data_IF_615172845913
#
_entry.id   IF_615172845913
#
_cell.length_a   1.000
_cell.length_b   1.000
_cell.length_c   1.000
_cell.angle_alpha   90.00
_cell.angle_beta   90.00
_cell.angle_gamma   90.00
#
_symmetry.space_group_name_H-M   'P 1'
#
loop_
_entity.id
_entity.type
_entity.pdbx_description
1 polymer ?
#
# COMPACT_ATOMS: atom_id res chain seq x y z
N UNK A 1 8.16 2.72 -9.52
CA UNK A 1 6.78 3.15 -9.51
C UNK A 1 5.99 2.34 -8.40
N UNK A 2 4.82 2.13 -8.51
CA UNK A 2 3.92 1.44 -6.97
C UNK A 2 3.77 -0.14 -7.38
N UNK A 3 4.41 -0.71 -8.48
CA UNK A 3 4.71 -1.55 -8.56
C UNK A 3 5.44 -2.28 -8.37
N UNK A 4 6.27 -1.67 -8.02
CA UNK A 4 7.89 -2.55 -7.38
C UNK A 4 7.74 -2.80 -5.95
N UNK A 5 6.88 -1.59 -5.47
CA UNK A 5 6.83 -1.65 -4.04
C UNK A 5 5.76 -2.84 -3.80
N UNK A 6 4.84 -2.95 -4.39
CA UNK A 6 3.43 -4.13 -4.85
C UNK A 6 4.18 -5.67 -4.81
N UNK A 7 5.40 -5.54 -5.81
CA UNK A 7 5.70 -7.01 -6.22
C UNK A 7 6.72 -7.55 -4.72
N UNK A 8 7.50 -6.39 -4.31
CA UNK A 8 8.42 -6.49 -2.90
C UNK A 8 7.82 -6.69 -1.58
N UNK A 9 6.51 -6.40 -1.61
CA UNK A 9 5.56 -6.77 0.16
C UNK A 9 4.44 -7.95 -0.47
N UNK A 10 4.55 -8.32 -1.54
CA UNK A 10 3.27 -8.94 -2.06
C UNK A 10 1.81 -8.93 -1.94
N UNK A 11 1.72 -7.00 -1.72
CA UNK A 11 0.31 -6.61 -1.67
C UNK A 11 0.27 -5.79 -3.11
N UNK A 12 -1.24 -5.99 -3.51
CA UNK A 12 -2.26 -5.03 -4.62
C UNK A 12 -2.52 -4.01 -3.96
N UNK A 13 -2.28 -2.98 -4.46
CA UNK A 13 -2.85 -1.54 -4.14
C UNK A 13 -3.43 -1.06 -5.30
N UNK A 14 -5.13 -0.35 -5.15
CA UNK A 14 -5.72 -0.19 -6.86
C UNK A 14 -5.45 1.17 -6.80
N UNK A 15 -5.31 1.83 -7.75
CA UNK A 15 -5.13 2.82 -8.10
C UNK A 15 -5.44 4.46 -7.37
N UNK A 16 -7.02 3.99 -6.76
CA UNK A 16 -7.88 4.63 -5.88
C UNK A 16 -7.06 4.98 -4.68
N UNK A 17 -6.46 4.10 -3.76
CA UNK A 17 -6.37 3.93 -2.97
C UNK A 17 -4.29 4.41 -3.03
N UNK A 18 -4.21 4.17 -3.68
CA UNK A 18 -2.63 4.53 -3.84
C UNK A 18 -3.17 6.11 -3.68
N UNK A 19 -3.76 6.76 -4.49
CA UNK A 19 -3.82 8.29 -4.55
C UNK A 19 -4.26 8.51 -3.01
N UNK A 20 -4.89 7.81 -2.15
CA UNK A 20 -4.73 8.03 -0.84
C UNK A 20 -4.32 8.24 0.11
N UNK A 21 -3.38 7.29 -0.44
CA UNK A 21 -1.89 7.79 0.21
C UNK A 21 -0.81 8.28 -0.04
N UNK A 22 -1.31 9.13 1.02
CA UNK A 22 -0.50 10.22 0.85
C UNK A 22 0.42 11.04 1.21
N UNK A 23 0.40 9.87 2.53
CA UNK A 23 1.41 10.34 3.76
C UNK A 23 2.05 8.87 3.86
N UNK A 24 3.59 8.93 4.69
CA UNK A 24 3.82 7.48 5.23
C UNK A 24 3.14 7.00 6.11
N UNK A 25 2.43 8.30 6.79
CA UNK A 25 1.33 7.30 8.16
C UNK A 25 0.23 6.55 7.25
N UNK A 26 -0.07 7.18 5.73
CA UNK A 26 -1.41 5.92 5.50
C UNK A 26 -0.87 5.34 4.36
N UNK A 27 0.23 5.35 4.32
CA UNK A 27 1.10 3.46 4.02
C UNK A 27 1.11 2.51 4.50
N UNK A 28 1.28 3.01 5.83
CA UNK A 28 1.64 2.45 7.37
C UNK A 28 0.42 1.58 7.74
N UNK A 29 -0.64 2.27 7.79
CA UNK A 29 -1.88 2.14 8.16
C UNK A 29 -2.08 0.86 7.21
N UNK A 30 -2.33 2.09 5.70
CA UNK A 30 -2.65 0.45 4.56
C UNK A 30 -1.91 -1.08 4.78
N UNK A 31 -0.84 -0.94 5.22
CA UNK A 31 0.10 -2.41 5.12
C UNK A 31 -0.43 -3.06 6.53
N UNK A 32 -0.95 -2.17 7.72
CA UNK A 32 -1.10 -3.03 9.10
C UNK A 32 -2.66 -3.52 8.68
N UNK A 33 -3.15 -2.92 8.09
CA UNK A 33 -4.76 -3.00 7.62
C UNK A 33 -4.89 -4.56 6.43
N UNK A 34 -3.85 -4.46 5.97
CA UNK A 34 -3.95 -5.50 5.00
C UNK A 34 -2.88 -6.53 5.06
N UNK A 35 -2.07 -6.54 6.01
CA UNK A 35 -1.51 -7.31 6.11
C UNK A 35 -1.59 -8.19 7.35
N UNK A 36 -2.49 -8.18 7.84
CA UNK A 36 -3.09 -9.05 8.92
C UNK A 36 -4.10 -10.22 8.15
N UNK A 37 -3.19 -10.95 8.23
CA UNK A 37 -3.05 -12.59 7.58
C UNK A 37 -2.92 -13.49 9.27
#
# INVERSE_FOLDING_TARGET
TFMAFEDKFGIEISDEDAEKIVTVKDALDYIDTHSKK
#
